data_IF_107513645949
#
_entry.id   IF_107513645949
#
_cell.length_a   1.000
_cell.length_b   1.000
_cell.length_c   1.000
_cell.angle_alpha   90.00
_cell.angle_beta   90.00
_cell.angle_gamma   90.00
#
_symmetry.space_group_name_H-M   'P 1'
#
loop_
_entity.id
_entity.type
_entity.pdbx_description
1 polymer ?
#
# COMPACT_ATOMS: atom_id res chain seq x y z
N UNK A 1 32.03 24.60 -64.09
CA UNK A 1 30.45 24.91 -63.00
C UNK A 1 29.56 25.74 -63.57
N UNK A 2 28.43 25.09 -64.04
CA UNK A 2 27.89 23.91 -63.42
C UNK A 2 26.40 24.97 -62.84
N UNK A 3 25.47 25.85 -63.19
CA UNK A 3 24.20 25.25 -64.28
C UNK A 3 23.21 25.37 -63.35
N UNK A 4 22.36 25.32 -63.41
CA UNK A 4 20.55 25.68 -63.24
C UNK A 4 20.07 25.51 -61.62
N UNK A 5 19.18 25.58 -61.31
CA UNK A 5 17.81 25.59 -61.28
C UNK A 5 17.10 26.17 -59.86
N UNK A 6 15.85 26.29 -60.00
CA UNK A 6 14.87 27.05 -60.72
C UNK A 6 13.92 27.76 -60.13
N UNK A 7 12.86 28.41 -60.99
CA UNK A 7 11.72 28.78 -60.37
C UNK A 7 10.39 27.90 -59.74
N UNK A 8 9.30 28.63 -59.56
CA UNK A 8 8.37 27.71 -58.74
C UNK A 8 7.08 28.19 -58.12
N UNK A 9 6.84 28.79 -59.17
CA UNK A 9 5.15 29.76 -58.65
C UNK A 9 4.16 28.04 -58.71
N UNK A 10 3.30 28.05 -57.86
CA UNK A 10 1.73 27.65 -58.01
C UNK A 10 0.57 28.62 -57.19
N UNK A 11 -0.15 28.53 -58.20
CA UNK A 11 -1.72 29.28 -57.77
C UNK A 11 -2.26 28.09 -57.01
N UNK A 12 -3.41 28.54 -56.31
CA UNK A 12 -4.75 28.39 -56.40
C UNK A 12 -5.40 28.65 -54.95
N UNK A 13 -6.39 29.39 -54.79
CA UNK A 13 -7.40 29.83 -54.24
C UNK A 13 -8.32 28.67 -54.64
N UNK A 14 -9.31 28.17 -53.44
CA UNK A 14 -10.50 29.05 -52.77
C UNK A 14 -11.41 28.94 -51.37
N UNK A 15 -11.96 29.73 -51.06
CA UNK A 15 -12.98 29.66 -50.08
C UNK A 15 -13.34 28.87 -48.96
N UNK A 16 -14.04 29.01 -47.80
CA UNK A 16 -15.54 29.30 -47.96
C UNK A 16 -15.74 29.80 -46.33
N UNK A 17 -16.68 30.98 -45.98
CA UNK A 17 -17.59 30.58 -44.92
C UNK A 17 -16.74 31.35 -43.56
N UNK A 18 -17.34 32.65 -43.00
CA UNK A 18 -17.62 32.92 -41.47
C UNK A 18 -18.65 32.22 -41.10
N UNK A 19 -18.56 31.42 -39.51
CA UNK A 19 -19.66 31.25 -39.08
C UNK A 19 -20.28 32.37 -38.65
N UNK A 20 -22.04 32.78 -39.11
CA UNK A 20 -22.75 33.20 -38.33
C UNK A 20 -22.64 33.01 -36.74
N UNK A 21 -22.69 34.28 -35.80
CA UNK A 21 -23.31 33.81 -33.85
C UNK A 21 -25.18 34.01 -34.25
N UNK A 22 -25.31 32.45 -33.76
CA UNK A 22 -26.28 32.73 -33.87
C UNK A 22 -26.89 33.27 -32.40
N UNK A 23 -28.26 33.67 -31.58
CA UNK A 23 -28.18 34.14 -30.91
C UNK A 23 -28.93 33.39 -30.16
N UNK A 24 -28.70 32.98 -28.58
CA UNK A 24 -29.74 32.24 -27.60
C UNK A 24 -31.04 32.19 -27.58
N UNK A 25 -31.52 31.24 -27.04
CA UNK A 25 -33.01 31.62 -27.07
C UNK A 25 -33.27 31.63 -25.32
N UNK A 26 -34.13 32.81 -25.34
CA UNK A 26 -34.77 33.11 -23.84
C UNK A 26 -35.48 32.23 -23.43
N UNK A 27 -35.81 31.75 -22.15
CA UNK A 27 -36.83 31.11 -21.72
C UNK A 27 -37.18 29.98 -21.59
N UNK A 28 -37.00 29.53 -20.71
CA UNK A 28 -37.97 28.14 -19.78
C UNK A 28 -37.95 28.27 -18.26
N UNK A 29 -39.22 28.86 -17.67
CA UNK A 29 -39.71 28.97 -16.31
C UNK A 29 -40.19 27.85 -16.26
N UNK A 30 -39.93 27.12 -14.59
CA UNK A 30 -40.82 26.03 -14.00
C UNK A 30 -40.13 24.85 -13.86
N UNK A 31 -39.50 24.46 -12.84
CA UNK A 31 -40.06 23.48 -12.03
C UNK A 31 -40.15 23.78 -10.35
N UNK A 32 -40.29 23.13 -9.71
CA UNK A 32 -40.81 23.37 -8.14
C UNK A 32 -39.48 22.86 -7.47
N UNK A 33 -39.09 23.82 -6.46
CA UNK A 33 -38.19 23.26 -5.47
C UNK A 33 -38.23 22.07 -4.71
N UNK A 34 -37.26 20.85 -5.20
CA UNK A 34 -37.27 19.56 -4.32
C UNK A 34 -36.89 19.81 -3.03
N UNK A 35 -37.76 19.72 -1.56
CA UNK A 35 -37.57 19.80 -0.40
C UNK A 35 -36.77 19.47 0.54
N UNK A 36 -35.73 19.90 0.84
CA UNK A 36 -34.28 19.57 1.43
C UNK A 36 -33.55 20.39 1.76
N UNK A 37 -33.85 21.52 1.91
CA UNK A 37 -32.96 22.74 2.50
C UNK A 37 -32.37 23.08 3.49
N UNK A 38 -30.98 22.12 3.94
CA UNK A 38 -30.40 22.19 5.21
C UNK A 38 -29.86 23.60 5.01
N UNK A 39 -29.52 24.55 5.94
CA UNK A 39 -29.32 25.93 5.90
C UNK A 39 -27.95 25.98 5.63
N UNK A 40 -27.61 26.66 3.94
CA UNK A 40 -26.76 27.36 3.25
C UNK A 40 -26.59 28.62 3.00
N UNK A 41 -26.94 29.35 4.48
CA UNK A 41 -26.91 30.48 4.53
C UNK A 41 -25.53 31.15 5.24
N UNK A 42 -24.69 30.48 5.16
CA UNK A 42 -22.89 31.12 5.49
C UNK A 42 -22.47 31.30 4.63
N UNK A 43 -22.47 32.72 4.15
CA UNK A 43 -20.91 33.16 3.03
C UNK A 43 -20.48 32.97 3.15
N UNK A 44 -18.93 33.07 2.38
CA UNK A 44 -17.56 32.71 2.99
C UNK A 44 -16.77 33.16 4.23
N UNK A 45 -17.05 32.77 5.36
CA UNK A 45 -16.43 33.07 6.38
C UNK A 45 -15.08 33.94 6.55
N UNK A 46 -15.05 35.17 6.89
CA UNK A 46 -13.71 35.64 6.28
C UNK A 46 -12.66 35.74 7.23
N UNK A 47 -12.07 34.31 7.55
CA UNK A 47 -11.25 34.27 8.30
C UNK A 47 -10.23 35.33 8.41
N UNK A 48 -9.60 36.08 9.58
CA UNK A 48 -8.48 36.62 9.45
C UNK A 48 -7.63 36.44 10.46
N UNK A 49 -6.12 36.90 10.24
CA UNK A 49 -4.94 36.28 11.12
C UNK A 49 -4.86 37.67 12.86
N UNK A 50 -4.83 37.24 13.62
CA UNK A 50 -5.52 37.99 15.07
C UNK A 50 -7.30 38.21 15.51
N UNK A 51 -8.03 37.06 14.47
CA UNK A 51 -9.81 37.11 14.81
C UNK A 51 -9.63 36.91 16.40
N UNK A 52 -10.38 37.60 17.05
CA UNK A 52 -10.55 38.22 18.54
C UNK A 52 -11.23 36.94 19.34
N UNK A 53 -11.72 35.90 18.43
CA UNK A 53 -12.63 34.45 18.62
C UNK A 53 -11.17 33.62 19.61
N UNK A 54 -10.02 33.90 18.24
CA UNK A 54 -9.19 33.04 18.87
C UNK A 54 -8.20 33.89 20.06
N UNK A 55 -7.73 33.46 21.57
CA UNK A 55 -7.06 34.19 22.26
C UNK A 55 -6.03 34.50 22.14
N UNK A 56 -5.57 36.14 22.37
CA UNK A 56 -3.87 36.53 22.04
C UNK A 56 -2.95 35.76 22.06
N UNK A 57 -2.61 34.89 23.28
CA UNK A 57 -1.77 33.38 23.96
C UNK A 57 -1.20 32.37 22.62
N UNK A 58 -2.86 32.18 21.63
CA UNK A 58 -3.04 31.52 20.28
C UNK A 58 -1.90 32.32 19.34
N UNK A 59 -2.83 33.08 19.14
CA UNK A 59 -1.67 33.68 17.64
C UNK A 59 -0.54 34.56 17.96
N UNK A 60 0.11 34.19 19.55
CA UNK A 60 1.65 35.01 19.71
C UNK A 60 2.56 33.83 19.20
N UNK A 61 1.67 32.37 18.78
CA UNK A 61 2.33 31.29 18.58
C UNK A 61 2.01 30.78 17.11
N UNK A 62 1.55 31.67 16.07
CA UNK A 62 1.46 31.53 14.80
C UNK A 62 2.26 32.44 13.98
N UNK A 63 2.80 32.00 12.75
CA UNK A 63 3.52 32.81 11.93
C UNK A 63 2.87 32.52 10.47
N UNK A 64 2.39 34.00 9.76
CA UNK A 64 2.05 33.90 8.25
C UNK A 64 3.33 33.46 7.58
N UNK A 65 2.78 32.23 6.64
CA UNK A 65 3.56 31.65 5.37
C UNK A 65 3.70 31.97 4.51
N UNK A 66 4.65 32.26 3.56
CA UNK A 66 4.28 33.10 2.42
C UNK A 66 3.01 32.23 1.34
N UNK A 67 3.41 30.97 1.88
CA UNK A 67 2.34 30.30 0.95
C UNK A 67 1.14 29.74 1.58
N UNK A 68 0.66 31.43 2.49
CA UNK A 68 -0.59 31.03 3.06
C UNK A 68 -0.78 30.32 4.22
N UNK A 69 0.13 29.58 4.68
CA UNK A 69 -0.42 28.97 5.82
C UNK A 69 0.01 29.65 6.55
N UNK A 70 -1.01 29.44 7.79
CA UNK A 70 -0.15 30.28 9.51
C UNK A 70 -0.19 28.55 10.36
N UNK A 71 0.91 28.90 10.27
CA UNK A 71 2.66 27.58 10.78
C UNK A 71 2.37 28.01 12.26
N UNK A 72 2.15 26.94 13.24
CA UNK A 72 2.03 26.38 14.80
C UNK A 72 3.36 26.71 15.08
N UNK A 73 4.43 27.97 15.36
CA UNK A 73 5.57 28.09 15.78
C UNK A 73 6.38 26.86 17.56
N UNK A 74 4.90 26.69 18.37
CA UNK A 74 5.08 26.31 19.75
C UNK A 74 5.14 24.58 19.49
N UNK A 75 5.03 24.16 20.50
CA UNK A 75 5.25 22.34 20.83
C UNK A 75 4.28 21.98 20.22
N UNK A 76 4.85 21.15 19.38
CA UNK A 76 4.26 19.92 18.84
C UNK A 76 4.28 18.57 18.78
N UNK A 77 3.54 17.28 18.46
CA UNK A 77 3.91 15.98 18.49
C UNK A 77 3.11 15.74 17.57
N UNK A 78 4.33 14.46 16.90
CA UNK A 78 4.11 14.16 15.78
C UNK A 78 4.14 14.99 13.98
N UNK A 79 4.43 16.18 14.29
CA UNK A 79 4.11 17.01 13.80
C UNK A 79 2.99 18.18 13.90
N UNK A 80 1.94 17.53 14.66
CA UNK A 80 0.82 18.57 14.91
C UNK A 80 0.79 19.78 15.79
N UNK A 81 0.64 21.15 15.73
CA UNK A 81 0.54 21.70 16.95
C UNK A 81 -0.15 21.19 18.43
N UNK A 82 0.32 21.93 19.26
CA UNK A 82 -0.38 21.69 20.38
C UNK A 82 -0.77 22.84 21.74
N UNK A 83 -1.96 23.02 21.42
CA UNK A 83 -2.61 24.22 22.44
C UNK A 83 -2.92 24.07 23.87
N UNK A 84 -2.69 23.88 24.72
CA UNK A 84 -3.18 24.20 26.28
C UNK A 84 -4.55 25.42 26.57
N UNK A 85 -5.00 24.67 26.92
CA UNK A 85 -6.85 25.14 27.24
C UNK A 85 -6.94 25.11 28.45
N UNK A 86 -7.69 25.87 29.26
CA UNK A 86 -7.83 25.81 30.52
C UNK A 86 -7.27 25.85 31.79
N UNK A 87 -7.24 26.16 33.24
CA UNK A 87 -6.63 26.51 33.98
C UNK A 87 -5.98 25.04 35.09
N UNK A 88 -4.54 25.66 35.55
CA UNK A 88 -4.35 24.57 36.62
C UNK A 88 -4.71 24.38 37.52
N UNK A 89 -4.90 25.69 37.99
CA UNK A 89 -5.87 26.01 39.59
C UNK A 89 -7.06 25.22 39.79
N UNK A 90 -8.05 25.12 38.81
CA UNK A 90 -9.51 24.86 38.34
C UNK A 90 -9.31 24.05 37.93
N UNK A 91 -7.97 22.38 37.66
CA UNK A 91 -7.95 21.13 37.08
C UNK A 91 -8.09 21.26 36.08
N UNK A 92 -9.10 22.12 35.16
CA UNK A 92 -9.38 22.07 34.06
C UNK A 92 -8.38 22.00 32.76
N UNK A 93 -7.35 22.01 33.17
CA UNK A 93 -6.12 22.66 32.26
C UNK A 93 -5.99 20.63 31.19
N UNK A 94 -6.07 20.87 29.51
CA UNK A 94 -5.67 19.97 28.67
C UNK A 94 -5.51 20.35 27.45
N UNK A 95 -4.31 19.36 26.63
CA UNK A 95 -3.75 19.99 25.68
C UNK A 95 -5.12 19.78 24.32
N UNK A 96 -5.15 20.23 23.61
CA UNK A 96 -6.01 20.03 22.17
C UNK A 96 -4.59 20.22 21.31
N UNK A 97 -5.18 19.82 19.54
CA UNK A 97 -4.42 20.06 18.74
C UNK A 97 -5.02 21.24 17.88
N UNK A 98 -3.55 22.34 17.77
CA UNK A 98 -3.78 23.61 17.61
C UNK A 98 -4.59 24.20 16.44
N UNK A 99 -4.30 23.02 15.31
CA UNK A 99 -5.22 23.32 13.88
C UNK A 99 -7.15 23.20 13.98
N UNK A 100 -7.46 21.79 15.03
CA UNK A 100 -8.84 21.43 15.48
C UNK A 100 -9.65 22.48 15.93
N UNK A 101 -8.53 22.97 17.29
CA UNK A 101 -9.12 24.00 18.11
C UNK A 101 -9.39 25.74 17.20
N UNK A 102 -8.54 25.88 16.24
CA UNK A 102 -8.74 27.10 15.38
C UNK A 102 -9.92 26.57 14.30
N UNK A 103 -10.18 25.40 13.73
CA UNK A 103 -11.16 25.13 13.11
C UNK A 103 -12.68 25.18 14.08
N UNK A 104 -12.75 24.94 15.05
CA UNK A 104 -13.25 24.41 15.50
C UNK A 104 -14.30 25.88 16.13
N UNK A 105 -13.72 26.80 16.22
CA UNK A 105 -13.63 28.55 17.04
C UNK A 105 -13.40 28.94 16.16
N UNK A 106 -13.31 29.25 14.41
CA UNK A 106 -13.58 29.94 13.98
C UNK A 106 -14.44 29.75 12.52
N UNK A 107 -14.65 28.15 12.68
CA UNK A 107 -15.79 27.47 11.66
C UNK A 107 -17.04 27.33 12.18
N UNK A 108 -16.27 25.95 13.03
CA UNK A 108 -17.89 25.54 13.93
C UNK A 108 -17.47 23.87 13.59
N UNK A 109 -18.13 23.39 14.74
CA UNK A 109 -17.68 21.42 15.64
C UNK A 109 -17.43 20.84 14.44
N UNK A 110 -16.33 20.22 14.12
CA UNK A 110 -16.09 19.13 13.43
C UNK A 110 -17.31 17.98 13.47
N UNK A 111 -17.68 17.43 12.54
CA UNK A 111 -18.63 16.06 12.50
C UNK A 111 -18.31 15.27 12.80
N UNK A 112 -19.17 14.19 13.89
CA UNK A 112 -18.77 13.12 14.34
C UNK A 112 -18.21 11.98 13.21
N UNK A 113 -17.39 11.49 13.58
CA UNK A 113 -16.55 10.36 12.76
C UNK A 113 -15.84 10.68 11.54
N UNK A 114 -15.65 12.36 11.59
CA UNK A 114 -14.83 13.15 10.89
C UNK A 114 -13.53 13.31 11.31
N UNK A 115 -12.36 13.50 10.23
CA UNK A 115 -11.41 13.57 10.81
C UNK A 115 -10.79 15.11 10.25
N UNK A 116 -10.23 16.15 10.61
CA UNK A 116 -8.78 17.09 9.87
C UNK A 116 -7.75 16.77 9.42
N UNK A 117 -8.19 16.70 7.90
CA UNK A 117 -7.31 16.54 6.51
C UNK A 117 -6.36 18.04 6.35
N UNK A 118 -5.27 17.96 6.47
CA UNK A 118 -4.37 19.41 5.81
C UNK A 118 -4.03 19.45 4.09
N UNK A 119 -4.92 20.09 3.33
CA UNK A 119 -5.23 19.87 2.23
C UNK A 119 -3.77 20.39 1.42
N UNK A 120 -2.94 21.39 2.67
CA UNK A 120 -1.74 21.87 2.06
C UNK A 120 -0.61 21.35 2.76
N UNK A 121 -0.88 19.89 3.13
CA UNK A 121 -0.01 18.86 3.27
C UNK A 121 0.95 19.31 4.60
N UNK A 122 0.83 20.39 5.15
CA UNK A 122 1.73 20.97 6.15
C UNK A 122 1.03 21.19 7.78
N UNK A 123 1.34 19.63 8.39
CA UNK A 123 1.00 19.76 9.35
C UNK A 123 1.31 20.40 10.97
N UNK A 124 1.69 21.31 10.78
CA UNK A 124 1.61 22.70 11.87
C UNK A 124 0.59 24.05 11.29
N UNK A 125 0.22 23.59 10.19
CA UNK A 125 -1.13 24.87 9.59
C UNK A 125 -1.91 24.81 10.77
N UNK A 126 -2.64 26.06 10.89
CA UNK A 126 -3.95 25.84 12.03
C UNK A 126 -5.00 26.87 10.87
N UNK A 127 -4.11 27.38 9.67
CA UNK A 127 -5.83 27.83 8.89
C UNK A 127 -6.82 27.11 8.41
N UNK A 128 -7.96 27.55 8.75
CA UNK A 128 -9.25 27.20 8.93
C UNK A 128 -9.53 26.64 7.51
N UNK A 129 -9.37 27.69 6.42
CA UNK A 129 -9.34 26.79 4.91
C UNK A 129 -8.62 26.01 3.80
N UNK A 130 -7.33 25.94 5.07
CA UNK A 130 -6.20 24.89 4.63
C UNK A 130 -7.42 23.16 5.46
N UNK A 131 -7.97 22.95 5.73
CA UNK A 131 -8.36 21.88 6.97
C UNK A 131 -9.52 21.50 6.57
N UNK A 132 -9.89 20.60 5.91
CA UNK A 132 -11.35 19.57 5.63
C UNK A 132 -11.74 18.39 6.53
N UNK A 133 -12.50 19.02 7.00
CA UNK A 133 -12.93 17.29 8.02
C UNK A 133 -13.88 16.57 6.69
N UNK A 134 -12.74 15.28 6.67
CA UNK A 134 -13.23 14.20 6.05
C UNK A 134 -13.29 12.81 6.69
N UNK A 135 -13.75 11.46 6.24
CA UNK A 135 -13.67 10.57 6.61
C UNK A 135 -12.31 9.77 7.53
N UNK A 136 -12.53 9.08 8.34
CA UNK A 136 -10.83 8.25 8.65
C UNK A 136 -10.29 7.81 6.85
N UNK A 137 -11.23 7.10 6.25
CA UNK A 137 -10.69 5.78 4.97
C UNK A 137 -10.27 7.10 3.99
N UNK A 138 -10.64 8.48 3.59
CA UNK A 138 -10.34 9.15 3.24
C UNK A 138 -8.55 10.19 3.44
N UNK A 139 -8.72 10.38 4.56
CA UNK A 139 -7.82 11.06 5.12
C UNK A 139 -6.75 9.76 5.20
N UNK A 140 -6.49 9.03 5.18
CA UNK A 140 -5.90 7.62 4.91
C UNK A 140 -5.63 7.39 3.66
N UNK A 141 -6.41 6.97 2.63
CA UNK A 141 -6.26 7.12 1.10
C UNK A 141 -5.45 8.58 0.48
N UNK A 142 -6.10 9.71 0.66
CA UNK A 142 -4.90 10.70 0.47
C UNK A 142 -3.38 10.99 0.86
N UNK A 143 -3.19 10.40 2.19
CA UNK A 143 -1.75 10.39 2.47
C UNK A 143 -0.91 9.59 1.48
N UNK A 144 0.29 9.27 1.75
CA UNK A 144 1.28 8.07 1.43
C UNK A 144 1.29 7.09 2.28
N UNK A 145 0.80 6.69 3.06
CA UNK A 145 0.97 5.43 3.67
C UNK A 145 0.90 3.99 3.00
N UNK A 146 0.89 2.68 3.34
CA UNK A 146 1.12 1.38 2.86
C UNK A 146 -0.02 1.43 2.14
N UNK A 147 -1.75 1.71 2.80
CA UNK A 147 -3.22 1.37 2.30
C UNK A 147 -2.97 1.94 1.19
N UNK A 148 -2.54 3.83 1.34
CA UNK A 148 -2.83 4.13 0.34
C UNK A 148 -2.22 4.25 -1.05
N UNK A 149 -0.81 3.79 -0.77
CA UNK A 149 0.01 3.37 -1.81
C UNK A 149 -0.50 2.17 -2.82
N UNK A 150 -0.88 1.20 -1.82
CA UNK A 150 -1.52 0.07 -2.22
C UNK A 150 -2.62 -0.07 -2.73
N UNK A 151 -4.03 1.05 -2.56
CA UNK A 151 -5.08 1.63 -3.17
C UNK A 151 -4.57 2.19 -4.55
N UNK A 152 -3.84 3.21 -4.80
CA UNK A 152 -3.40 3.69 -5.90
C UNK A 152 -2.40 2.71 -7.25
N UNK A 153 -2.14 1.46 -6.39
CA UNK A 153 -1.22 0.26 -7.40
C UNK A 153 -2.35 -0.18 -8.81
N UNK A 154 -1.71 -0.01 -9.82
CA UNK A 154 -2.63 -0.65 -10.76
C UNK A 154 -2.16 -1.87 -11.04
N UNK A 155 -0.94 -2.13 -10.78
CA UNK A 155 -0.51 -3.41 -10.95
C UNK A 155 0.11 -3.97 -9.72
N UNK A 156 -0.14 -5.56 -9.94
CA UNK A 156 1.16 -6.27 -8.54
C UNK A 156 2.33 -6.54 -8.87
N UNK A 157 3.05 -6.63 -7.92
CA UNK A 157 4.63 -7.56 -7.95
C UNK A 157 5.18 -7.98 -8.89
N UNK A 158 4.29 -8.71 -9.50
CA UNK A 158 4.51 -9.03 -11.05
C UNK A 158 4.22 -8.81 -12.36
N UNK A 159 3.38 -7.59 -12.42
CA UNK A 159 2.99 -7.06 -14.02
C UNK A 159 1.62 -7.08 -14.10
N UNK A 160 0.96 -7.71 -13.27
CA UNK A 160 -0.80 -8.58 -13.97
C UNK A 160 -1.30 -7.04 -13.29
N UNK A 161 -2.07 -6.91 -14.33
CA UNK A 161 -3.49 -5.46 -13.76
C UNK A 161 -3.96 -5.92 -12.85
N UNK A 162 -4.44 -4.72 -12.04
CA UNK A 162 -5.27 -4.91 -10.52
C UNK A 162 -6.54 -4.43 -11.17
N UNK A 163 -6.84 -5.00 -12.34
CA UNK A 163 -8.57 -4.48 -12.53
C UNK A 163 -9.21 -5.30 -11.66
N UNK A 164 -11.40 -4.82 -12.21
CA UNK A 164 -11.90 -6.04 -11.56
C UNK A 164 -12.12 -7.83 -12.03
N UNK A 165 -11.48 -7.92 -13.18
CA UNK A 165 -11.57 -9.45 -13.33
C UNK A 165 -10.08 -10.34 -12.74
N UNK A 166 -9.16 -9.25 -12.55
CA UNK A 166 -7.97 -9.86 -12.25
C UNK A 166 -7.31 -10.01 -10.98
N UNK A 167 -8.65 -8.52 -9.65
CA UNK A 167 -8.03 -8.74 -8.40
C UNK A 167 -9.82 -9.36 -7.96
N UNK A 168 -9.37 -9.65 -6.52
CA UNK A 168 -10.19 -10.41 -5.73
C UNK A 168 -9.42 -9.53 -4.54
N UNK A 169 -11.06 -9.36 -3.64
CA UNK A 169 -10.73 -8.93 -1.97
C UNK A 169 -10.76 -9.97 -1.27
N UNK A 170 -9.61 -10.38 -0.74
CA UNK A 170 -9.72 -11.24 0.65
C UNK A 170 -10.68 -10.64 1.81
N UNK A 171 -11.21 -11.74 2.72
CA UNK A 171 -11.95 -11.38 4.15
C UNK A 171 -11.37 -10.11 5.59
N UNK A 172 -10.05 -10.45 4.74
CA UNK A 172 -9.04 -9.44 5.32
C UNK A 172 -8.45 -8.16 5.08
N UNK A 173 -10.10 -7.67 4.15
CA UNK A 173 -9.70 -6.18 3.27
C UNK A 173 -9.03 -5.79 2.39
N UNK A 174 -7.27 -6.66 2.42
CA UNK A 174 -6.76 -6.98 1.26
C UNK A 174 -6.80 -7.49 -0.05
N UNK A 175 -6.36 -6.79 -1.21
CA UNK A 175 -6.53 -6.44 -2.61
C UNK A 175 -5.57 -7.90 -2.71
N UNK A 176 -5.81 -9.04 -4.19
CA UNK A 176 -4.90 -9.93 -4.42
C UNK A 176 -5.38 -10.43 -5.77
N UNK A 177 -3.84 -10.30 -6.61
CA UNK A 177 -4.08 -10.02 -7.74
C UNK A 177 -4.55 -12.12 -8.19
N UNK A 178 -5.40 -12.66 -9.19
CA UNK A 178 -5.98 -13.88 -8.97
C UNK A 178 -4.72 -14.72 -9.53
N UNK A 179 -4.31 -14.11 -10.82
CA UNK A 179 -3.10 -15.01 -11.04
C UNK A 179 -1.93 -15.49 -10.21
N UNK A 180 -1.34 -14.21 -9.25
CA UNK A 180 -0.59 -14.51 -8.32
C UNK A 180 -0.87 -15.24 -7.30
N UNK A 181 -2.36 -15.45 -6.73
CA UNK A 181 -3.24 -16.43 -6.03
C UNK A 181 -3.03 -17.98 -6.51
N UNK A 182 -3.43 -18.25 -7.54
CA UNK A 182 -3.48 -19.25 -8.04
C UNK A 182 -2.60 -19.76 -8.34
N UNK A 183 -1.22 -19.02 -8.51
CA UNK A 183 0.29 -19.74 -8.45
C UNK A 183 0.93 -20.08 -6.75
N UNK A 184 0.39 -19.36 -5.79
CA UNK A 184 0.49 -19.41 -4.68
C UNK A 184 -0.28 -20.37 -3.90
N UNK A 185 -1.56 -20.59 -4.45
CA UNK A 185 -2.32 -22.06 -4.07
C UNK A 185 -1.82 -23.13 -4.82
N UNK A 186 -1.34 -23.34 -5.88
CA UNK A 186 -0.55 -24.37 -6.59
C UNK A 186 0.69 -24.89 -5.83
N UNK A 187 1.16 -24.24 -5.53
CA UNK A 187 2.39 -24.24 -4.81
C UNK A 187 2.50 -24.90 -3.28
N UNK A 188 1.62 -24.17 -2.77
CA UNK A 188 0.93 -24.83 -1.59
C UNK A 188 0.91 -26.14 -1.66
N UNK A 189 0.02 -26.49 -2.70
CA UNK A 189 -0.67 -28.15 -2.64
C UNK A 189 0.03 -28.44 -3.15
N UNK A 190 1.36 -28.30 -3.78
CA UNK A 190 2.33 -29.37 -4.57
C UNK A 190 3.17 -29.55 -2.80
N UNK A 191 3.30 -28.32 -2.13
CA UNK A 191 3.94 -28.86 -1.01
C UNK A 191 3.80 -30.02 0.24
N UNK A 192 2.32 -29.79 0.13
CA UNK A 192 1.48 -30.47 0.45
C UNK A 192 1.17 -31.83 0.59
N UNK A 193 1.21 -32.15 -1.11
CA UNK A 193 1.48 -33.69 -0.96
C UNK A 193 2.96 -34.03 -1.71
N UNK A 194 3.59 -33.58 -1.80
CA UNK A 194 5.49 -33.72 -1.21
C UNK A 194 5.07 -34.00 -0.08
N UNK A 195 4.95 -33.50 1.17
CA UNK A 195 4.59 -33.71 2.20
C UNK A 195 3.97 -35.32 2.79
N UNK A 196 2.87 -35.14 2.35
CA UNK A 196 2.03 -36.41 2.88
C UNK A 196 2.64 -37.66 2.01
N UNK A 197 3.15 -37.61 0.43
CA UNK A 197 3.94 -38.69 0.19
C UNK A 197 5.03 -38.90 0.89
N UNK A 198 5.86 -37.69 1.44
CA UNK A 198 7.15 -38.47 1.69
C UNK A 198 6.94 -39.25 3.42
N UNK A 199 5.50 -38.88 4.22
CA UNK A 199 5.04 -39.06 5.22
C UNK A 199 4.25 -40.71 4.60
N UNK A 200 3.75 -40.95 3.63
CA UNK A 200 3.27 -42.18 3.48
C UNK A 200 4.72 -43.17 3.02
N UNK A 201 5.38 -42.95 2.34
CA UNK A 201 6.69 -43.34 2.27
C UNK A 201 7.55 -43.78 3.30
N UNK A 202 7.54 -43.42 4.11
CA UNK A 202 7.72 -43.46 6.06
C UNK A 202 7.24 -44.27 6.75
N UNK A 203 5.75 -44.23 6.33
CA UNK A 203 5.03 -45.82 7.05
C UNK A 203 5.02 -46.84 5.75
N UNK A 204 6.36 -47.13 6.07
CA UNK A 204 6.64 -48.99 5.91
C UNK A 204 6.22 -49.77 6.49
N UNK A 205 4.68 -50.39 6.35
CA UNK A 205 4.61 -51.57 7.58
C UNK A 205 5.72 -52.32 6.92
N UNK A 206 5.55 -53.39 8.27
CA UNK A 206 6.42 -54.26 8.55
C UNK A 206 5.84 -55.45 7.59
N UNK A 207 6.87 -56.17 7.01
CA UNK A 207 7.06 -56.81 6.11
C UNK A 207 7.19 -58.15 6.87
N UNK A 208 6.08 -59.10 6.34
CA UNK A 208 6.14 -60.32 7.17
C UNK A 208 6.96 -61.14 6.86
N UNK A 209 7.46 -61.65 7.99
CA UNK A 209 8.49 -62.17 8.42
C UNK A 209 8.65 -63.99 7.51
N UNK A 210 9.59 -64.07 6.71
CA UNK A 210 9.75 -65.25 5.87
C UNK A 210 9.49 -66.51 6.61
N UNK A 211 8.29 -67.11 6.90
CA UNK A 211 8.43 -68.49 6.16
C UNK A 211 9.17 -69.31 5.92
N UNK A 212 10.58 -69.87 6.64
CA UNK A 212 11.48 -70.62 6.01
C UNK A 212 10.72 -72.11 5.87
N UNK A 213 10.48 -72.48 4.62
CA UNK A 213 9.74 -74.07 4.13
C UNK A 213 10.87 -74.93 4.56
N UNK A 214 10.59 -75.96 5.35
CA UNK A 214 11.37 -77.17 5.88
C UNK A 214 11.61 -78.07 4.63
N UNK A 215 13.29 -78.26 4.37
CA UNK A 215 13.53 -78.84 3.03
C UNK A 215 13.67 -80.36 3.74
N UNK A 216 13.36 -81.41 3.15
CA UNK A 216 13.67 -82.73 2.96
C UNK A 216 15.08 -82.91 1.80
N UNK A 217 15.64 -84.23 2.06
CA UNK A 217 16.78 -84.35 1.65
C UNK A 217 16.70 -85.10 0.37
N UNK A 218 18.07 -85.52 -0.32
CA UNK A 218 18.44 -86.14 -1.38
C UNK A 218 19.22 -86.16 -2.34
N UNK A 219 20.07 -87.31 -2.42
CA UNK A 219 21.46 -87.11 -3.12
C UNK A 219 21.72 -87.08 -4.44
N UNK A 220 23.15 -85.97 -5.03
CA UNK A 220 23.15 -86.60 -6.74
C UNK A 220 24.22 -85.92 -6.59
N UNK A 221 25.81 -86.07 -7.52
CA UNK A 221 26.84 -85.38 -7.00
C UNK A 221 27.54 -85.77 -9.12
N UNK A 222 28.10 -84.97 -9.78
CA UNK A 222 28.94 -84.01 -10.57
C UNK A 222 28.54 -82.83 -11.52
N UNK A 223 29.37 -81.78 -11.44
CA UNK A 223 31.01 -82.22 -11.77
C UNK A 223 31.77 -81.03 -12.42
N UNK A 224 32.51 -80.21 -12.23
CA UNK A 224 33.72 -79.41 -13.23
C UNK A 224 33.72 -78.19 -13.50
N UNK A 225 34.63 -77.35 -13.41
CA UNK A 225 34.92 -76.31 -14.59
C UNK A 225 35.50 -75.19 -13.74
N UNK A 226 36.01 -75.21 -12.37
CA UNK A 226 37.79 -74.25 -13.32
C UNK A 226 37.72 -73.15 -14.05
N UNK A 227 38.22 -72.18 -13.83
CA UNK A 227 38.34 -70.55 -14.11
C UNK A 227 38.80 -70.07 -13.33
N UNK A 228 40.12 -69.42 -12.62
CA UNK A 228 40.32 -68.36 -11.89
C UNK A 228 41.52 -67.42 -12.93
N UNK A 229 41.67 -66.24 -13.01
CA UNK A 229 42.66 -65.65 -12.84
C UNK A 229 42.47 -63.96 -13.42
N UNK A 230 42.85 -63.29 -11.74
CA UNK A 230 43.87 -61.87 -12.06
C UNK A 230 42.96 -61.00 -12.70
N UNK A 231 43.25 -59.35 -11.92
CA UNK A 231 42.76 -57.97 -12.66
C UNK A 231 43.01 -56.94 -12.19
N UNK A 232 43.54 -56.69 -11.28
CA UNK A 232 44.37 -55.31 -10.76
C UNK A 232 43.88 -54.08 -10.62
N UNK A 233 43.62 -53.31 -9.57
CA UNK A 233 42.96 -52.00 -9.25
C UNK A 233 44.60 -51.62 -9.64
N UNK A 234 44.67 -50.16 -9.65
CA UNK A 234 44.24 -48.95 -9.26
C UNK A 234 43.95 -47.57 -9.85
N UNK A 235 42.97 -46.67 -9.35
CA UNK A 235 43.21 -44.82 -9.42
C UNK A 235 42.21 -44.53 -8.60
N UNK A 236 42.65 -43.52 -8.17
CA UNK A 236 42.08 -42.60 -6.90
C UNK A 236 41.42 -41.34 -6.30
N UNK A 237 40.25 -41.34 -5.53
CA UNK A 237 39.86 -39.69 -4.96
C UNK A 237 40.47 -38.39 -6.01
N UNK A 238 39.00 -38.03 -5.77
CA UNK A 238 39.61 -36.52 -5.10
C UNK A 238 37.88 -35.80 -4.77
N UNK A 239 37.82 -35.49 -3.63
CA UNK A 239 36.30 -34.89 -3.38
C UNK A 239 36.28 -33.86 -2.64
N UNK A 240 36.28 -32.76 -2.52
CA UNK A 240 36.46 -32.08 -1.21
C UNK A 240 35.22 -31.76 -0.11
N UNK A 241 35.60 -31.41 1.01
CA UNK A 241 34.88 -31.09 2.33
C UNK A 241 33.97 -29.76 2.83
N UNK A 242 33.27 -30.14 3.24
CA UNK A 242 32.43 -28.80 3.27
C UNK A 242 33.29 -28.23 4.93
N UNK A 243 32.62 -26.91 5.19
CA UNK A 243 33.69 -26.20 6.32
C UNK A 243 32.34 -26.01 7.56
N UNK A 244 32.89 -26.44 8.53
CA UNK A 244 31.76 -26.05 10.01
C UNK A 244 32.37 -24.58 10.12
N UNK A 245 31.56 -23.87 11.11
CA UNK A 245 32.05 -22.97 11.70
C UNK A 245 31.23 -23.06 13.35
N UNK A 246 31.79 -22.81 14.17
CA UNK A 246 31.87 -23.31 15.36
C UNK A 246 30.74 -22.11 16.23
N UNK A 247 29.84 -22.81 17.15
CA UNK A 247 29.32 -22.29 17.94
C UNK A 247 30.49 -22.25 19.35
N UNK A 248 30.73 -21.46 19.81
CA UNK A 248 31.07 -20.81 21.59
C UNK A 248 29.81 -20.34 22.41
N UNK A 249 29.31 -20.59 22.98
CA UNK A 249 28.34 -20.42 24.60
C UNK A 249 29.28 -20.13 25.34
N UNK A 250 29.80 -19.35 26.36
CA UNK A 250 29.65 -19.77 27.95
C UNK A 250 29.41 -18.02 28.60
N UNK A 251 28.64 -18.15 29.71
CA UNK A 251 28.66 -16.73 30.61
C UNK A 251 29.08 -17.39 32.13
N UNK A 252 29.15 -16.88 33.06
CA UNK A 252 28.78 -15.69 33.23
C UNK A 252 29.15 -14.48 34.87
N UNK A 253 29.04 -13.48 34.80
CA UNK A 253 28.48 -12.96 35.89
C UNK A 253 30.32 -12.23 36.56
N UNK A 254 30.21 -10.57 36.50
CA UNK A 254 30.10 -10.10 38.22
C UNK A 254 29.37 -8.38 38.02
#
# INVERSE_FOLDING_TARGET
MGSSRDNGAHSLKPLIGSPVRDPLPKGVTGLPPIAGSVAADAGPASFTFGDPRLPARFWAKVRVLENGCWEWTATRRTGYGRFKVGSRRDRTARFLQAHRFAYETLVGPIPEGLESDHLCRNRPCIFPAHIEPVTPRENVLRGDGPSARAARQTHCLRGHPLNEINTCRLPSGKRECRPCRRLRQNARNIAIASSQAGYISNRRTPLPERVLPCLPGGDGPRGSGAGSTHGRSPFSLSAPAPLLSHRKKMAPAC
#
